data_IF_538092657724
#
_entry.id   IF_538092657724
#
_cell.length_a   1.000
_cell.length_b   1.000
_cell.length_c   1.000
_cell.angle_alpha   90.00
_cell.angle_beta   90.00
_cell.angle_gamma   90.00
#
_symmetry.space_group_name_H-M   'P 1'
#
loop_
_entity.id
_entity.type
_entity.pdbx_description
1 polymer ?
#
# COMPACT_ATOMS: atom_id res chain seq x y z
N UNK A 1 -22.19 10.51 -14.39
CA UNK A 1 -22.78 11.23 -13.47
C UNK A 1 -21.68 11.50 -12.42
N UNK A 2 -21.22 12.98 -12.04
CA UNK A 2 -20.17 12.67 -10.67
C UNK A 2 -20.92 13.22 -9.48
N UNK A 3 -20.74 11.24 -9.18
CA UNK A 3 -20.74 10.89 -8.09
C UNK A 3 -20.49 11.67 -6.72
N UNK A 4 -20.01 13.23 -6.49
CA UNK A 4 -19.61 13.95 -5.29
C UNK A 4 -19.84 13.23 -4.11
N UNK A 5 -18.84 13.11 -3.17
CA UNK A 5 -18.27 12.11 -2.03
C UNK A 5 -20.34 12.19 -1.27
N UNK A 6 -20.60 10.81 -0.93
CA UNK A 6 -21.74 10.26 -0.50
C UNK A 6 -21.58 9.73 0.61
N UNK A 7 -22.63 9.40 1.69
CA UNK A 7 -22.16 8.73 2.64
C UNK A 7 -22.64 7.00 2.77
N UNK A 8 -22.69 6.52 1.28
CA UNK A 8 -23.14 5.18 0.88
C UNK A 8 -22.01 4.09 1.38
N UNK A 9 -20.72 4.40 1.23
CA UNK A 9 -19.73 4.02 1.65
C UNK A 9 -18.62 4.42 1.68
N UNK A 10 -17.20 3.83 2.55
CA UNK A 10 -16.17 4.98 2.07
C UNK A 10 -15.10 4.27 0.97
N UNK A 11 -15.45 2.59 0.19
CA UNK A 11 -14.97 2.01 -0.54
C UNK A 11 -15.34 2.53 -2.08
N UNK A 12 -16.18 3.60 -1.81
CA UNK A 12 -16.61 4.11 -2.82
C UNK A 12 -15.31 5.55 -3.37
N UNK A 13 -14.75 5.66 -2.28
CA UNK A 13 -13.13 6.26 -2.18
C UNK A 13 -12.31 6.47 -3.60
N UNK A 14 -12.07 7.13 -4.15
CA UNK A 14 -10.71 6.84 -4.92
C UNK A 14 -9.41 6.53 -3.97
N UNK A 15 -8.43 6.52 -4.85
CA UNK A 15 -6.80 6.13 -4.48
C UNK A 15 -6.37 7.57 -3.91
N UNK A 16 -5.87 7.58 -2.77
CA UNK A 16 -4.97 9.28 -2.82
C UNK A 16 -4.20 9.29 -3.13
N UNK A 17 -4.10 10.73 -3.79
CA UNK A 17 -3.10 10.97 -5.05
C UNK A 17 -1.76 10.32 -4.93
N UNK A 18 -0.86 10.67 -3.36
CA UNK A 18 0.42 10.06 -2.94
C UNK A 18 0.68 8.95 -2.90
N UNK A 19 -0.75 7.92 -3.08
CA UNK A 19 -0.15 6.36 -3.24
C UNK A 19 -0.53 6.00 -4.90
N UNK A 20 -0.92 6.53 -5.64
CA UNK A 20 -0.53 6.97 -7.06
C UNK A 20 0.85 7.29 -7.42
N UNK A 21 1.31 8.34 -7.17
CA UNK A 21 2.79 9.04 -7.15
C UNK A 21 3.22 7.78 -6.45
N UNK A 22 3.24 7.40 -5.08
CA UNK A 22 4.44 5.96 -4.82
C UNK A 22 4.47 4.80 -5.96
N UNK A 23 3.27 4.47 -6.30
CA UNK A 23 3.02 3.23 -7.28
C UNK A 23 4.17 3.94 -8.44
N UNK A 24 3.96 5.13 -9.15
CA UNK A 24 4.55 5.61 -10.37
C UNK A 24 5.72 5.52 -10.02
N UNK A 25 6.69 5.75 -8.76
CA UNK A 25 7.41 5.86 -8.66
C UNK A 25 8.31 4.61 -8.21
N UNK A 26 7.72 3.59 -8.01
CA UNK A 26 8.49 1.95 -7.72
C UNK A 26 8.27 1.01 -9.30
N UNK A 27 7.43 2.10 -9.86
CA UNK A 27 7.45 0.89 -11.70
C UNK A 27 8.02 1.26 -12.45
N UNK A 28 9.77 1.32 -11.68
CA UNK A 28 10.44 1.28 -12.62
C UNK A 28 11.55 0.13 -12.46
N UNK A 29 12.23 -0.46 -13.79
CA UNK A 29 13.13 -1.92 -13.93
C UNK A 29 12.26 -3.14 -12.95
N UNK A 30 13.11 -3.64 -12.53
CA UNK A 30 12.33 -5.06 -11.53
C UNK A 30 12.67 -4.87 -10.62
N UNK A 31 11.73 -6.10 -10.01
CA UNK A 31 11.72 -6.68 -8.74
C UNK A 31 11.90 -8.01 -8.58
N UNK A 32 11.65 -8.69 -7.51
CA UNK A 32 11.59 -10.12 -7.13
C UNK A 32 9.81 -9.98 -7.02
N UNK A 33 9.18 -11.27 -7.36
CA UNK A 33 7.81 -11.11 -7.13
C UNK A 33 7.77 -12.10 -5.25
N UNK A 34 6.08 -11.49 -5.28
CA UNK A 34 5.94 -12.47 -4.03
C UNK A 34 6.47 -12.01 -2.59
N UNK A 35 6.94 -10.82 -2.72
CA UNK A 35 7.24 -10.27 -1.77
C UNK A 35 8.36 -10.40 -1.03
N UNK A 36 9.21 -10.66 -1.75
CA UNK A 36 10.81 -10.61 -1.14
C UNK A 36 11.41 -9.70 -1.98
N UNK A 37 10.40 -8.49 -2.19
CA UNK A 37 11.00 -7.05 -2.74
C UNK A 37 11.21 -6.23 -1.54
N UNK A 38 12.01 -4.83 -1.79
CA UNK A 38 12.45 -3.97 -0.80
C UNK A 38 11.49 -3.22 -1.02
N UNK A 39 10.52 -2.96 -1.13
CA UNK A 39 9.00 -2.43 -0.56
C UNK A 39 8.40 -2.60 0.43
N UNK A 40 8.30 -4.48 -0.06
CA UNK A 40 7.44 -5.30 1.05
C UNK A 40 8.67 -4.81 2.42
N UNK A 41 9.52 -5.56 1.94
CA UNK A 41 10.51 -5.45 3.33
C UNK A 41 10.72 -4.43 4.17
N UNK A 42 10.59 -2.79 3.43
CA UNK A 42 10.47 -1.74 3.99
C UNK A 42 9.43 -1.47 4.47
N UNK A 43 8.09 -2.04 3.98
CA UNK A 43 6.72 -1.95 4.55
C UNK A 43 7.00 -2.73 5.85
N UNK A 44 6.72 -3.82 5.98
CA UNK A 44 7.27 -4.81 7.23
C UNK A 44 7.73 -4.34 8.11
N UNK A 45 9.33 -3.54 8.00
CA UNK A 45 10.02 -3.00 8.82
C UNK A 45 9.10 -1.73 9.35
N UNK A 46 8.29 -0.97 8.46
CA UNK A 46 7.60 0.30 9.03
C UNK A 46 6.39 -0.71 9.82
N UNK A 47 5.85 -1.53 9.67
CA UNK A 47 4.47 -2.43 10.50
C UNK A 47 5.11 -2.69 11.43
N UNK A 48 6.21 -3.67 12.14
CA UNK A 48 7.15 -3.42 13.60
C UNK A 48 7.60 -2.30 14.27
N UNK A 49 7.56 -1.24 13.77
CA UNK A 49 7.81 -0.18 14.29
C UNK A 49 6.60 0.36 14.79
N UNK A 50 5.46 0.22 14.30
CA UNK A 50 4.42 0.48 15.36
C UNK A 50 3.53 -0.39 15.92
N UNK A 51 4.01 -1.92 15.29
CA UNK A 51 3.14 -2.82 16.22
C UNK A 51 3.91 -3.57 16.99
N UNK A 52 5.36 -3.49 17.08
CA UNK A 52 6.25 -4.35 17.88
C UNK A 52 7.06 -4.96 17.26
N UNK A 53 8.54 -4.86 17.61
CA UNK A 53 9.30 -6.08 16.73
C UNK A 53 9.33 -7.46 16.53
N UNK A 54 8.10 -8.19 17.04
CA UNK A 54 7.64 -9.42 16.69
C UNK A 54 7.03 -9.48 15.86
N UNK A 55 6.01 -8.02 15.78
CA UNK A 55 4.76 -8.28 14.57
C UNK A 55 5.48 -8.78 13.26
N UNK A 56 4.65 -9.85 12.44
CA UNK A 56 4.67 -10.60 11.24
C UNK A 56 3.72 -9.61 10.44
N UNK A 57 4.28 -9.50 9.24
CA UNK A 57 2.46 -8.77 8.25
C UNK A 57 2.67 -9.54 7.27
N UNK A 58 1.63 -9.53 6.14
CA UNK A 58 1.29 -10.40 5.51
C UNK A 58 0.06 -9.62 4.42
N UNK A 59 1.08 -9.32 3.85
CA UNK A 59 0.03 -8.48 2.38
C UNK A 59 -0.87 -9.35 1.26
N UNK A 60 -2.02 -9.35 1.65
CA UNK A 60 -2.61 -10.56 1.14
C UNK A 60 -3.48 -10.10 0.25
N UNK A 61 -4.27 -10.89 -0.89
CA UNK A 61 -5.26 -10.00 -1.67
C UNK A 61 -6.30 -8.87 -1.15
#
# INVERSE_FOLDING_TARGET
MSNKRGFASDNNSGVHPRLLQALQQVNVGHTIAYGDDDYTHAAQNLLKQHFGETAQSFFVY
#
